data_IF_906584760591
#
_entry.id   IF_906584760591
#
_cell.length_a   1.000
_cell.length_b   1.000
_cell.length_c   1.000
_cell.angle_alpha   90.00
_cell.angle_beta   90.00
_cell.angle_gamma   90.00
#
_symmetry.space_group_name_H-M   'P 1'
#
loop_
_entity.id
_entity.type
_entity.pdbx_description
1 polymer ?
#
# COMPACT_ATOMS: atom_id res chain seq x y z
N UNK A 1 -11.13 4.49 3.78
CA UNK A 1 -9.55 4.49 3.79
C UNK A 1 -9.35 4.73 2.37
N UNK A 2 -8.54 6.40 2.02
CA UNK A 2 -7.79 6.21 1.19
C UNK A 2 -6.13 6.31 0.73
N UNK A 3 -5.24 6.85 0.10
CA UNK A 3 -4.27 6.70 0.13
C UNK A 3 -2.88 7.25 0.85
N UNK A 4 -4.15 8.67 1.76
CA UNK A 4 -3.26 9.45 2.47
C UNK A 4 -3.26 8.75 3.94
N UNK A 5 -4.37 8.62 4.57
CA UNK A 5 -4.83 7.57 5.72
C UNK A 5 -4.45 6.56 5.62
N UNK A 6 -4.05 5.87 4.71
CA UNK A 6 -3.29 4.65 4.21
C UNK A 6 -1.56 4.91 4.71
N UNK A 7 -0.82 5.72 4.08
CA UNK A 7 0.08 6.03 4.24
C UNK A 7 0.74 6.55 6.07
N UNK A 8 -0.03 6.90 6.45
CA UNK A 8 -0.17 7.33 7.58
C UNK A 8 -0.33 6.05 8.78
N UNK A 9 -1.00 5.27 8.31
CA UNK A 9 -0.85 4.28 9.30
C UNK A 9 0.19 3.68 9.17
N UNK A 10 0.76 2.77 8.05
CA UNK A 10 1.79 2.59 7.40
C UNK A 10 2.68 3.04 8.05
N UNK A 11 3.07 4.62 8.25
CA UNK A 11 4.49 4.99 9.00
C UNK A 11 4.22 4.87 10.64
N UNK A 12 3.21 5.07 11.29
CA UNK A 12 2.69 4.72 12.93
C UNK A 12 3.25 3.04 12.44
N UNK A 13 2.46 2.17 12.00
CA UNK A 13 2.65 0.85 12.45
C UNK A 13 4.06 0.22 12.06
N UNK A 14 4.59 1.13 11.17
CA UNK A 14 6.10 0.63 10.65
C UNK A 14 7.00 1.04 12.21
N UNK A 15 6.67 2.17 12.22
CA UNK A 15 7.46 2.60 13.53
C UNK A 15 7.42 1.87 15.32
N UNK A 16 6.00 1.70 15.41
CA UNK A 16 6.02 1.02 16.44
C UNK A 16 6.78 -0.59 16.28
N UNK A 17 6.44 -1.28 14.65
CA UNK A 17 7.13 -2.76 14.75
C UNK A 17 8.55 -2.55 14.89
N UNK A 18 9.19 -1.86 14.62
CA UNK A 18 10.49 -1.53 14.75
C UNK A 18 10.82 -0.82 15.93
N UNK A 19 10.11 0.10 16.98
CA UNK A 19 10.48 0.19 18.30
C UNK A 19 10.40 -0.89 19.15
N UNK A 20 9.30 -1.62 18.58
CA UNK A 20 8.44 -3.23 19.54
C UNK A 20 9.84 -4.40 19.16
N UNK A 21 10.29 -4.77 18.19
CA UNK A 21 11.34 -5.71 17.61
C UNK A 21 12.46 -5.69 17.72
N UNK A 22 13.17 -3.89 18.06
CA UNK A 22 14.28 -3.71 17.66
C UNK A 22 15.06 -3.44 16.51
N UNK A 23 16.32 -2.99 16.25
CA UNK A 23 16.87 -3.01 14.46
C UNK A 23 17.24 -4.31 14.16
N UNK A 24 17.85 -5.70 14.79
CA UNK A 24 17.90 -7.10 13.98
C UNK A 24 16.92 -7.65 13.81
N UNK A 25 15.72 -7.20 14.36
CA UNK A 25 14.56 -8.50 13.09
C UNK A 25 14.68 -7.43 11.97
N UNK A 26 14.30 -8.88 11.26
CA UNK A 26 13.58 -8.55 9.83
C UNK A 26 12.09 -8.62 9.87
N UNK A 27 11.42 -7.50 9.42
CA UNK A 27 10.18 -6.69 9.60
C UNK A 27 9.28 -6.96 7.72
N UNK A 28 8.24 -7.44 7.76
CA UNK A 28 7.94 -7.58 6.60
C UNK A 28 5.95 -7.58 7.15
N UNK A 29 5.61 -6.26 6.21
CA UNK A 29 4.42 -6.17 6.20
C UNK A 29 3.64 -6.91 4.85
N UNK A 30 2.31 -7.62 5.41
CA UNK A 30 1.84 -8.25 4.18
C UNK A 30 0.66 -7.36 3.96
N UNK A 31 0.62 -6.65 2.64
CA UNK A 31 -0.75 -6.61 2.02
C UNK A 31 -1.34 -6.89 1.28
N UNK A 32 -2.71 -6.66 0.89
CA UNK A 32 -3.24 -6.66 -0.33
C UNK A 32 -3.38 -5.89 -1.45
N UNK A 33 -3.32 -6.11 -2.59
CA UNK A 33 -3.46 -5.57 -4.07
C UNK A 33 -4.75 -4.49 -4.32
N UNK A 34 -5.17 -3.67 -3.13
CA UNK A 34 -6.17 -2.52 -3.35
C UNK A 34 -5.18 -1.34 -3.74
N UNK A 35 -6.30 -1.15 -5.14
CA UNK A 35 -5.61 0.56 -5.92
C UNK A 35 -4.63 1.08 -4.82
N UNK A 36 -5.11 2.22 -3.87
CA UNK A 36 -4.19 3.01 -2.98
C UNK A 36 -3.27 2.50 -2.50
N UNK A 37 -3.06 1.10 -2.38
CA UNK A 37 -1.41 0.78 -2.02
C UNK A 37 -0.30 1.09 -3.09
N UNK A 38 -1.09 1.30 -4.46
CA UNK A 38 0.11 1.54 -5.24
C UNK A 38 0.62 2.68 -5.91
N UNK A 39 0.25 3.74 -4.86
CA UNK A 39 0.51 5.20 -5.51
C UNK A 39 1.96 4.92 -5.60
N UNK A 40 2.17 5.28 -6.74
CA UNK A 40 3.69 5.58 -7.28
C UNK A 40 4.46 6.92 -6.18
N UNK A 41 5.44 7.14 -6.49
CA UNK A 41 6.65 8.06 -5.88
C UNK A 41 6.21 8.98 -7.08
N UNK A 42 6.61 10.35 -7.07
CA UNK A 42 6.49 11.51 -8.04
C UNK A 42 7.76 11.64 -8.78
N UNK A 43 8.94 10.82 -8.73
CA UNK A 43 9.56 10.34 -10.07
C UNK A 43 9.48 9.27 -10.52
N UNK A 44 8.73 8.42 -10.29
CA UNK A 44 8.57 6.74 -10.87
C UNK A 44 6.91 6.79 -11.71
N UNK A 45 6.41 7.66 -11.00
CA UNK A 45 5.01 8.40 -12.01
C UNK A 45 5.12 8.62 -13.25
N UNK A 46 4.55 7.88 -14.43
CA UNK A 46 4.94 8.00 -15.39
C UNK A 46 4.48 9.40 -15.69
N UNK A 47 4.79 10.07 -17.20
CA UNK A 47 3.37 10.90 -17.76
C UNK A 47 2.18 10.44 -18.27
N UNK A 48 1.28 11.07 -17.29
CA UNK A 48 -0.22 10.65 -17.45
C UNK A 48 -0.91 11.26 -18.68
N UNK A 49 -1.55 10.70 -19.35
CA UNK A 49 -2.32 11.33 -20.54
C UNK A 49 -3.10 12.52 -20.50
N UNK A 50 -3.56 12.77 -19.05
CA UNK A 50 -3.99 13.99 -18.19
C UNK A 50 -3.45 14.99 -18.29
N UNK A 51 -1.56 14.95 -18.29
CA UNK A 51 -0.64 16.00 -17.48
C UNK A 51 -1.03 16.72 -19.06
N UNK A 52 -0.55 18.03 -18.98
CA UNK A 52 -0.12 18.72 -19.56
C UNK A 52 1.28 18.92 -20.44
N UNK A 53 1.41 19.56 -21.63
CA UNK A 53 3.34 18.91 -22.14
C UNK A 53 3.75 19.50 -21.53
N UNK A 54 4.13 20.94 -20.31
CA UNK A 54 4.66 21.62 -19.95
C UNK A 54 5.31 20.56 -18.39
N UNK A 55 4.26 19.76 -17.99
CA UNK A 55 4.38 18.54 -16.93
C UNK A 55 5.00 17.23 -17.19
N UNK A 56 4.84 16.99 -18.19
CA UNK A 56 5.89 15.93 -19.50
C UNK A 56 7.34 16.45 -19.61
N UNK A 57 7.07 17.41 -20.20
CA UNK A 57 8.68 18.32 -20.45
C UNK A 57 9.80 18.54 -19.05
N UNK A 58 8.73 18.91 -18.02
CA UNK A 58 9.65 19.14 -16.56
C UNK A 58 10.02 17.68 -16.08
N UNK A 59 9.43 16.41 -16.44
CA UNK A 59 9.35 15.40 -15.62
C UNK A 59 10.65 15.42 -16.51
N UNK A 60 10.43 14.75 -17.93
CA UNK A 60 11.91 14.88 -18.69
C UNK A 60 13.35 15.23 -18.34
N UNK A 61 13.15 16.15 -18.53
CA UNK A 61 13.95 17.36 -17.45
C UNK A 61 14.49 16.92 -16.20
N UNK A 62 13.53 16.41 -15.39
CA UNK A 62 14.36 16.26 -14.04
C UNK A 62 14.88 14.94 -14.08
N UNK A 63 14.08 13.91 -15.11
CA UNK A 63 15.26 12.76 -15.66
C UNK A 63 16.25 12.91 -16.57
N UNK A 64 16.53 14.23 -16.97
CA UNK A 64 18.02 14.41 -17.44
C UNK A 64 17.45 13.83 -19.37
N UNK A 65 16.28 13.50 -19.16
CA UNK A 65 15.80 12.99 -20.68
C UNK A 65 15.88 13.96 -22.08
N UNK A 66 16.77 14.13 -22.84
CA UNK A 66 16.89 15.10 -23.86
C UNK A 66 15.57 14.91 -25.05
N UNK A 67 14.57 15.80 -25.68
CA UNK A 67 13.74 15.66 -26.00
C UNK A 67 13.80 17.58 -27.04
N UNK A 68 13.20 17.41 -28.25
CA UNK A 68 13.22 18.28 -29.00
C UNK A 68 11.81 18.99 -28.57
N UNK A 69 12.03 20.28 -28.49
CA UNK A 69 10.88 21.46 -28.40
C UNK A 69 9.60 21.45 -29.37
N UNK A 70 9.89 20.74 -30.23
CA UNK A 70 8.68 20.67 -31.21
C UNK A 70 7.94 19.54 -30.71
N UNK A 71 8.61 18.55 -30.58
CA UNK A 71 7.78 17.10 -29.69
C UNK A 71 6.22 17.58 -29.22
N UNK A 72 5.42 16.44 -30.37
CA UNK A 72 4.25 16.64 -29.54
C UNK A 72 3.58 16.09 -28.25
N UNK A 73 3.14 16.16 -27.57
CA UNK A 73 2.56 15.90 -26.16
C UNK A 73 2.29 13.46 -26.42
N UNK A 74 2.26 13.71 -27.46
CA UNK A 74 1.98 12.06 -27.61
C UNK A 74 3.87 11.82 -27.67
N UNK A 75 4.60 12.05 -28.57
CA UNK A 75 6.00 12.03 -28.18
C UNK A 75 6.58 11.76 -26.70
N UNK A 76 6.60 13.39 -26.53
CA UNK A 76 6.69 12.89 -25.15
C UNK A 76 6.17 12.26 -24.26
N UNK A 77 5.01 11.53 -24.39
CA UNK A 77 4.48 10.50 -23.38
C UNK A 77 4.93 9.30 -23.81
N UNK A 78 5.47 8.73 -25.21
CA UNK A 78 6.12 7.69 -25.39
C UNK A 78 7.57 7.60 -24.66
N UNK A 79 8.12 9.19 -25.00
CA UNK A 79 9.67 9.02 -24.85
C UNK A 79 10.24 8.90 -23.18
N UNK A 80 8.43 9.10 -22.32
CA UNK A 80 8.40 9.70 -21.36
C UNK A 80 8.24 8.09 -20.56
N UNK A 81 7.83 7.23 -20.89
CA UNK A 81 7.31 5.75 -21.16
C UNK A 81 8.23 4.74 -21.01
N UNK A 82 9.06 4.93 -22.76
CA UNK A 82 9.75 4.32 -22.56
C UNK A 82 11.74 4.57 -21.17
N UNK A 83 11.60 5.64 -21.25
CA UNK A 83 12.39 6.04 -20.05
C UNK A 83 12.17 5.90 -18.96
N UNK A 84 10.71 4.97 -18.50
CA UNK A 84 10.31 5.30 -17.09
C UNK A 84 11.58 4.13 -16.66
N UNK A 85 11.70 5.07 -14.96
CA UNK A 85 12.41 3.81 -14.30
C UNK A 85 12.08 2.51 -13.36
N UNK A 86 12.36 1.64 -12.80
CA UNK A 86 11.34 1.40 -11.82
C UNK A 86 10.30 1.52 -11.11
N UNK A 87 9.53 0.79 -11.05
CA UNK A 87 8.17 1.41 -10.09
C UNK A 87 8.82 1.81 -8.63
N UNK A 88 8.34 2.45 -7.85
CA UNK A 88 8.39 2.88 -6.68
C UNK A 88 7.47 3.20 -6.26
N UNK A 89 7.29 2.95 -4.75
CA UNK A 89 5.69 3.07 -4.01
C UNK A 89 5.79 3.85 -3.41
N UNK A 90 4.84 4.65 -2.54
CA UNK A 90 4.93 5.34 -1.66
C UNK A 90 5.45 4.61 0.03
N UNK A 91 4.33 3.64 -0.63
CA UNK A 91 4.18 2.78 0.74
C UNK A 91 5.38 2.24 0.96
N UNK A 92 6.04 1.76 0.28
CA UNK A 92 7.02 1.25 0.60
C UNK A 92 8.59 2.16 1.00
N UNK A 93 8.37 3.17 0.43
CA UNK A 93 9.28 4.25 0.80
C UNK A 93 9.64 4.72 2.17
N UNK A 94 8.29 4.77 2.56
CA UNK A 94 8.00 5.22 4.18
C UNK A 94 7.96 4.02 4.81
N UNK A 95 7.76 2.69 4.69
CA UNK A 95 8.22 1.47 5.56
C UNK A 95 9.45 1.44 5.88
N UNK A 96 10.39 1.37 4.78
CA UNK A 96 11.47 1.18 4.56
C UNK A 96 12.67 2.45 5.11
N UNK A 97 11.61 3.83 5.36
CA UNK A 97 12.40 4.50 6.63
C UNK A 97 12.68 3.98 7.95
N UNK A 98 11.98 3.00 8.59
CA UNK A 98 12.20 1.86 9.65
C UNK A 98 13.01 0.33 9.26
N UNK A 99 13.40 0.01 8.00
CA UNK A 99 13.66 -0.38 7.85
C UNK A 99 12.78 -2.21 7.93
N UNK A 100 11.21 -1.48 7.15
CA UNK A 100 10.27 -2.58 7.43
C UNK A 100 10.13 -2.59 6.15
N UNK A 101 10.15 -3.95 5.26
CA UNK A 101 9.64 -4.30 4.30
C UNK A 101 8.49 -4.75 3.57
N UNK A 102 7.92 -4.33 2.46
CA UNK A 102 6.03 -4.22 1.94
C UNK A 102 6.24 -5.63 1.34
N UNK A 103 5.24 -6.81 1.67
CA UNK A 103 4.64 -7.68 0.86
C UNK A 103 3.57 -8.10 0.26
N UNK A 104 3.39 -7.79 -1.63
CA UNK A 104 2.33 -7.81 -1.61
C UNK A 104 1.53 -9.11 -2.27
N UNK A 105 0.43 -9.52 -2.12
CA UNK A 105 -0.52 -10.26 -2.38
C UNK A 105 -0.19 -10.16 -3.82
N UNK A 106 -0.27 -11.74 -4.51
CA UNK A 106 -0.96 -11.88 -5.97
C UNK A 106 -2.24 -11.62 -6.23
N UNK A 107 -2.60 -10.68 -6.81
CA UNK A 107 -3.69 -9.96 -7.58
C UNK A 107 -4.87 -11.50 -7.80
N UNK A 108 -6.55 -11.22 -7.30
CA UNK A 108 -6.69 -12.27 -6.94
C UNK A 108 -6.85 -13.64 -6.13
N UNK A 109 -5.57 -13.47 -5.28
CA UNK A 109 -5.01 -14.70 -4.80
C UNK A 109 -4.93 -14.42 -3.11
N UNK A 110 -6.40 -13.87 -2.45
CA UNK A 110 -6.92 -14.21 -1.31
C UNK A 110 -6.55 -15.63 -0.51
N UNK A 111 -6.43 -16.22 -0.93
CA UNK A 111 -6.03 -17.92 -0.16
C UNK A 111 -4.49 -17.86 0.22
N UNK A 112 -3.95 -16.62 0.19
CA UNK A 112 -2.71 -16.09 -0.01
C UNK A 112 -2.61 -15.35 1.22
N UNK A 113 -3.43 -15.04 1.88
CA UNK A 113 -3.96 -13.95 2.77
C UNK A 113 -3.86 -14.47 3.80
N UNK A 114 -3.50 -14.39 5.26
CA UNK A 114 -3.62 -15.83 6.57
C UNK A 114 -4.57 -14.61 7.21
N UNK A 115 -4.94 -13.06 6.94
CA UNK A 115 -5.79 -12.57 7.72
C UNK A 115 -7.29 -12.85 7.42
N UNK A 116 -7.33 -13.61 5.90
CA UNK A 116 -8.84 -14.35 5.89
C UNK A 116 -8.83 -15.07 6.83
N UNK A 117 -7.94 -16.00 7.08
CA UNK A 117 -8.21 -17.10 8.27
C UNK A 117 -8.81 -16.75 9.64
N UNK A 118 -8.00 -15.31 10.20
CA UNK A 118 -8.93 -15.04 11.05
C UNK A 118 -10.04 -14.28 11.28
N UNK A 119 -10.23 -13.42 10.15
CA UNK A 119 -11.67 -13.13 9.67
C UNK A 119 -12.48 -13.97 9.59
N UNK A 120 -12.37 -15.92 9.29
CA UNK A 120 -13.09 -16.60 9.28
C UNK A 120 -13.45 -16.86 10.70
N UNK A 121 -12.61 -16.91 11.18
CA UNK A 121 -12.30 -17.45 12.77
C UNK A 121 -13.35 -17.04 13.86
N UNK A 122 -13.02 -15.04 13.23
CA UNK A 122 -13.76 -13.99 13.77
C UNK A 122 -15.22 -14.69 13.87
N UNK A 123 -15.77 -14.59 12.81
CA UNK A 123 -17.23 -14.29 12.17
C UNK A 123 -17.92 -15.53 12.46
N UNK A 124 -16.88 -16.50 12.60
CA UNK A 124 -17.77 -17.76 13.03
C UNK A 124 -17.56 -17.56 14.62
N UNK A 125 -16.73 -17.39 15.14
CA UNK A 125 -17.11 -17.02 17.26
C UNK A 125 -18.54 -15.95 16.94
N UNK A 126 -18.20 -14.58 16.49
CA UNK A 126 -19.60 -13.47 16.83
C UNK A 126 -20.82 -14.67 16.26
N UNK A 127 -20.69 -15.54 14.94
CA UNK A 127 -22.54 -15.84 14.57
C UNK A 127 -22.78 -17.12 15.62
N UNK A 128 -22.17 -17.25 16.23
CA UNK A 128 -22.49 -18.65 17.74
C UNK A 128 -22.44 -18.04 18.75
N UNK A 129 -22.29 -16.68 18.90
CA UNK A 129 -22.51 -16.22 20.34
C UNK A 129 -23.14 -14.44 20.39
N UNK A 130 -23.39 -14.03 19.09
CA UNK A 130 -24.30 -12.80 18.97
C UNK A 130 -25.74 -13.82 18.77
N UNK A 131 -26.21 -14.24 20.27
CA UNK A 131 -27.85 -14.46 20.35
C UNK A 131 -28.61 -13.50 20.29
N UNK A 132 -28.51 -12.10 20.10
CA UNK A 132 -29.36 -11.15 20.54
C UNK A 132 -29.32 -9.70 19.24
N UNK A 133 -28.04 -10.25 18.39
CA UNK A 133 -28.15 -9.85 16.95
C UNK A 133 -27.78 -8.27 16.74
N UNK A 134 -27.41 -7.76 18.12
CA UNK A 134 -27.35 -6.23 18.13
C UNK A 134 -25.83 -5.72 18.33
N UNK A 135 -25.38 -4.80 17.04
CA UNK A 135 -24.15 -4.41 17.08
C UNK A 135 -23.46 -4.54 17.86
N UNK A 136 -23.88 -3.69 19.55
CA UNK A 136 -22.49 -3.74 20.60
C UNK A 136 -22.21 -5.03 20.92
N UNK A 137 -22.86 -5.78 20.67
CA UNK A 137 -22.74 -7.63 20.76
C UNK A 137 -21.48 -7.91 19.54
N UNK A 138 -21.77 -7.53 18.74
CA UNK A 138 -20.50 -7.41 17.40
C UNK A 138 -19.07 -6.98 18.20
N UNK A 139 -19.17 -5.71 18.63
CA UNK A 139 -17.94 -5.00 18.66
C UNK A 139 -17.24 -5.94 20.00
N UNK A 140 -18.08 -6.28 21.17
CA UNK A 140 -17.94 -6.68 22.59
C UNK A 140 -17.04 -8.41 21.90
N UNK A 141 -17.84 -8.79 21.28
CA UNK A 141 -17.41 -10.40 21.06
C UNK A 141 -16.20 -10.60 20.33
N UNK A 142 -15.84 -9.34 19.54
CA UNK A 142 -14.84 -9.15 18.64
C UNK A 142 -13.61 -8.74 19.50
N UNK A 143 -13.69 -8.14 20.28
CA UNK A 143 -13.00 -7.67 21.25
C UNK A 143 -12.52 -8.76 21.96
N UNK A 144 -13.19 -9.95 22.68
CA UNK A 144 -12.90 -10.58 23.41
C UNK A 144 -12.70 -11.60 22.58
N UNK A 145 -13.00 -12.28 20.97
CA UNK A 145 -11.89 -13.21 20.54
C UNK A 145 -10.40 -12.84 19.89
N UNK A 146 -10.65 -11.43 19.86
CA UNK A 146 -8.66 -11.11 19.70
C UNK A 146 -8.26 -11.09 21.15
N UNK A 147 -8.70 -10.90 21.97
CA UNK A 147 -7.85 -11.02 23.78
C UNK A 147 -7.42 -12.56 23.75
N UNK A 148 -8.10 -13.03 23.31
CA UNK A 148 -8.09 -14.70 23.57
C UNK A 148 -7.53 -15.65 22.39
N UNK A 149 -7.03 -14.59 21.23
CA UNK A 149 -6.32 -15.30 20.10
C UNK A 149 -4.91 -15.12 20.22
N UNK A 150 -3.80 -15.14 21.09
CA UNK A 150 -3.04 -15.16 22.02
C UNK A 150 -2.56 -16.51 23.22
N UNK A 151 -3.49 -16.76 23.53
CA UNK A 151 -3.49 -18.13 24.19
C UNK A 151 -3.96 -19.45 23.74
#
# INVERSE_FOLDING_TARGET
MDSEHFIKWIKSTSFRLRDEHGPNDRICIIIDNATWHSELTDDTKPGKRAWRKSEIQQWLIRHRIHFDPIMTKAELLVLASINRPAKRYKVDEVAMQFDVEIVRLPTKHCEFNPMELVWAALKDYIRKNNVRFRLNDVYNLAAEFIAGFDE
#
